data_IF_584318465043
#
_entry.id   IF_584318465043
#
_cell.length_a   1.000
_cell.length_b   1.000
_cell.length_c   1.000
_cell.angle_alpha   90.00
_cell.angle_beta   90.00
_cell.angle_gamma   90.00
#
_symmetry.space_group_name_H-M   'P 1'
#
loop_
_entity.id
_entity.type
_entity.pdbx_description
1 polymer ?
#
# COMPACT_ATOMS: atom_id res chain seq x y z
N UNK A 1 19.74 -6.52 11.41
CA UNK A 1 18.73 -5.52 10.45
C UNK A 1 17.65 -5.52 10.91
N UNK A 2 16.51 -4.78 10.72
CA UNK A 2 15.40 -4.44 11.30
C UNK A 2 14.50 -5.80 10.83
N UNK A 3 14.74 -5.62 9.20
CA UNK A 3 13.98 -6.78 9.01
C UNK A 3 14.65 -7.49 7.47
N UNK A 4 14.31 -9.01 7.39
CA UNK A 4 14.98 -9.39 6.07
C UNK A 4 14.13 -8.88 4.64
N UNK A 5 15.17 -8.38 3.90
CA UNK A 5 14.81 -7.99 2.83
C UNK A 5 13.66 -8.89 2.17
N UNK A 6 14.49 -10.08 1.99
CA UNK A 6 13.76 -11.10 1.29
C UNK A 6 12.31 -11.41 1.47
N UNK A 7 11.91 -11.38 2.96
CA UNK A 7 11.01 -11.59 3.95
C UNK A 7 9.88 -9.81 3.41
N UNK A 8 10.56 -8.62 3.56
CA UNK A 8 9.72 -7.35 3.25
C UNK A 8 9.15 -7.94 1.66
N UNK A 9 10.29 -8.25 0.61
CA UNK A 9 9.96 -8.58 -0.69
C UNK A 9 8.52 -9.44 -0.91
N UNK A 10 8.12 -9.99 -0.25
CA UNK A 10 7.34 -11.14 0.16
C UNK A 10 6.16 -10.53 0.51
N UNK A 11 6.08 -9.89 1.37
CA UNK A 11 5.06 -9.40 2.01
C UNK A 11 4.92 -7.81 0.73
N UNK A 12 5.57 -7.53 0.59
CA UNK A 12 5.00 -5.91 -0.97
C UNK A 12 4.24 -7.24 -1.99
N UNK A 13 4.98 -8.12 -2.54
CA UNK A 13 4.52 -8.32 -3.48
C UNK A 13 3.02 -9.36 -2.87
N UNK A 14 2.40 -9.80 -1.95
CA UNK A 14 1.28 -10.36 -1.24
C UNK A 14 0.64 -8.68 -1.28
N UNK A 15 1.02 -8.10 -0.56
CA UNK A 15 -0.21 -6.90 -0.36
C UNK A 15 -0.14 -6.00 -1.41
N UNK A 16 0.89 -5.59 -1.83
CA UNK A 16 0.90 -4.45 -2.97
C UNK A 16 0.50 -5.17 -4.56
N UNK A 17 1.59 -6.14 -5.35
CA UNK A 17 1.71 -6.40 -6.96
C UNK A 17 0.65 -6.90 -6.81
N UNK A 18 0.89 -8.16 -6.44
CA UNK A 18 -0.68 -9.08 -6.73
C UNK A 18 -1.69 -8.70 -6.58
N UNK A 19 -2.00 -7.46 -6.56
CA UNK A 19 -3.71 -7.06 -6.54
C UNK A 19 -3.67 -5.84 -7.04
N UNK A 20 -2.63 -4.91 -7.06
CA UNK A 20 -2.65 -4.08 -8.05
C UNK A 20 -2.09 -3.69 -9.28
N UNK A 21 -1.00 -4.52 -9.68
CA UNK A 21 0.14 -4.29 -10.53
C UNK A 21 -0.73 -4.86 -11.88
N UNK A 22 -0.73 -4.32 -13.52
CA UNK A 22 -1.31 -4.49 -14.04
C UNK A 22 -3.01 -4.19 -14.20
N UNK A 23 -3.51 -3.78 -13.19
CA UNK A 23 -5.10 -3.84 -12.55
C UNK A 23 -5.69 -2.35 -13.16
N UNK A 24 -7.02 -2.57 -13.13
CA UNK A 24 -7.78 -1.34 -13.20
C UNK A 24 -8.24 -1.38 -11.85
N UNK A 25 -7.54 0.01 -11.20
CA UNK A 25 -7.99 0.15 -9.61
C UNK A 25 -9.44 -0.35 -9.40
N UNK A 26 -10.43 1.10 -10.15
CA UNK A 26 -11.66 0.86 -9.75
C UNK A 26 -12.78 -0.47 -10.51
N UNK A 27 -11.88 -1.32 -11.17
CA UNK A 27 -12.65 -2.35 -11.49
C UNK A 27 -12.24 -3.58 -10.98
N UNK A 28 -11.23 -3.71 -11.01
CA UNK A 28 -10.39 -5.06 -10.60
C UNK A 28 -10.16 -5.62 -8.99
N UNK A 29 -10.31 -4.25 -8.14
CA UNK A 29 -9.84 -4.12 -6.77
C UNK A 29 -11.13 -3.48 -5.58
N UNK A 30 -11.94 -4.78 -5.57
CA UNK A 30 -12.60 -4.46 -4.60
C UNK A 30 -13.02 -3.55 -3.67
N UNK A 31 -12.20 -2.80 -3.21
CA UNK A 31 -11.61 -1.92 -2.05
C UNK A 31 -12.00 -0.42 -2.63
N UNK A 32 -11.58 -0.27 -3.87
CA UNK A 32 -11.92 0.81 -4.87
C UNK A 32 -13.41 1.19 -5.23
N UNK A 33 -14.10 -0.26 -5.39
CA UNK A 33 -15.80 -0.05 -5.68
C UNK A 33 -16.83 0.85 -4.75
N UNK A 34 -16.15 1.43 -4.31
CA UNK A 34 -17.00 2.40 -2.95
C UNK A 34 -16.00 3.57 -2.79
N UNK A 35 -14.66 3.64 -3.06
CA UNK A 35 -13.96 4.25 -2.32
C UNK A 35 -13.06 4.99 -3.68
N UNK A 36 -13.24 6.42 -4.09
CA UNK A 36 -12.42 7.03 -5.05
C UNK A 36 -10.41 6.60 -5.19
N UNK A 37 -10.07 6.26 -6.00
CA UNK A 37 -8.71 5.52 -6.08
C UNK A 37 -8.11 6.60 -6.44
N UNK A 38 -8.00 8.05 -5.71
CA UNK A 38 -7.08 8.69 -5.33
C UNK A 38 -5.12 8.17 -5.22
N UNK A 39 -4.30 8.99 -5.04
CA UNK A 39 -3.20 8.38 -4.73
C UNK A 39 -3.27 8.43 -3.25
N UNK A 40 -3.80 9.63 -2.63
CA UNK A 40 -4.02 9.37 -0.79
C UNK A 40 -4.53 7.65 -0.28
N UNK A 41 -5.77 7.67 -1.18
CA UNK A 41 -6.64 6.48 -1.13
C UNK A 41 -5.84 4.91 -1.23
N UNK A 42 -5.20 5.04 -2.14
CA UNK A 42 -4.10 4.25 -2.94
C UNK A 42 -2.83 4.09 -1.74
N UNK A 43 -2.21 4.83 -0.95
CA UNK A 43 -1.56 5.19 0.20
C UNK A 43 -2.34 4.16 1.20
N UNK A 44 -3.25 4.87 1.52
CA UNK A 44 -3.81 4.24 2.94
C UNK A 44 -4.32 2.66 3.15
N UNK A 45 -4.34 2.60 1.45
CA UNK A 45 -5.00 1.10 1.08
C UNK A 45 -3.94 0.24 1.40
N UNK A 46 -3.07 0.86 0.68
CA UNK A 46 -1.62 -0.03 0.83
C UNK A 46 -1.29 -0.12 2.08
N UNK A 47 -1.19 0.73 3.17
CA UNK A 47 -0.78 0.48 4.43
C UNK A 47 -1.27 -0.35 5.48
N UNK A 48 -2.84 -0.13 5.01
CA UNK A 48 -3.55 -1.46 5.85
C UNK A 48 -3.70 -2.76 5.09
N UNK A 49 -3.14 -3.05 3.79
CA UNK A 49 -2.57 -4.08 3.63
C UNK A 49 -1.43 -4.76 4.34
N UNK A 50 -0.19 -3.96 4.58
CA UNK A 50 1.04 -3.90 5.10
C UNK A 50 0.82 -3.79 6.23
N UNK A 51 0.27 -3.49 6.84
CA UNK A 51 0.04 -3.92 8.53
C UNK A 51 -0.12 -5.14 8.69
N UNK A 52 -0.94 -5.97 8.00
CA UNK A 52 -2.09 -7.30 8.23
C UNK A 52 -0.58 -8.33 7.98
N UNK A 53 0.35 -7.66 7.06
CA UNK A 53 1.70 -8.64 6.34
C UNK A 53 2.34 -8.89 7.15
N UNK A 54 3.01 -7.43 7.87
CA UNK A 54 4.07 -6.91 8.65
C UNK A 54 4.11 -7.59 10.13
N UNK A 55 5.06 -7.63 10.97
CA UNK A 55 4.94 -7.61 12.35
C UNK A 55 4.67 -6.35 12.88
N UNK A 56 3.87 -6.47 13.99
CA UNK A 56 3.26 -4.78 14.69
C UNK A 56 4.31 -4.03 15.00
N UNK A 57 4.02 -2.94 14.58
CA UNK A 57 4.88 -2.08 15.11
C UNK A 57 6.23 -1.25 14.04
N UNK A 58 5.98 -2.54 12.78
CA UNK A 58 7.23 -2.20 12.16
C UNK A 58 7.22 -1.27 10.99
N UNK A 59 6.15 -1.36 10.64
CA UNK A 59 5.39 -0.36 9.08
C UNK A 59 6.05 0.80 10.08
N UNK A 60 6.60 2.21 9.12
CA UNK A 60 6.71 3.57 9.41
C UNK A 60 5.96 4.88 8.92
N UNK A 61 6.16 4.19 7.41
CA UNK A 61 5.69 5.14 6.21
C UNK A 61 5.17 4.14 4.64
N UNK A 62 4.16 4.27 4.18
CA UNK A 62 4.27 4.30 2.76
C UNK A 62 4.14 5.34 2.10
N UNK A 63 4.57 5.16 0.85
CA UNK A 63 5.24 6.69 0.29
C UNK A 63 4.46 5.98 -1.46
N UNK A 64 3.64 7.07 -1.91
CA UNK A 64 3.24 6.30 -3.34
C UNK A 64 3.73 7.90 -4.12
N UNK A 65 4.49 6.96 -5.55
CA UNK A 65 4.46 8.55 -6.37
C UNK A 65 3.73 7.88 -7.71
N UNK A 66 2.44 9.02 -7.95
CA UNK A 66 1.81 8.48 -9.32
C UNK A 66 2.43 8.75 -10.21
N UNK A 67 2.84 9.79 -10.11
CA UNK A 67 3.93 10.68 -11.14
C UNK A 67 5.08 11.43 -10.42
N UNK A 68 6.15 12.26 -11.00
CA UNK A 68 7.30 12.28 -10.57
C UNK A 68 7.36 13.65 -9.42
N UNK A 69 5.36 14.04 -9.56
CA UNK A 69 5.25 15.07 -9.41
C UNK A 69 4.10 15.67 -8.57
N UNK A 70 3.59 14.38 -7.97
CA UNK A 70 2.39 13.66 -7.55
C UNK A 70 2.55 12.83 -6.39
N UNK A 71 2.82 12.95 -5.56
CA UNK A 71 3.01 12.14 -4.15
C UNK A 71 2.44 11.96 -3.18
N UNK A 72 1.89 10.96 -2.56
CA UNK A 72 1.22 11.11 -1.40
C UNK A 72 2.34 10.09 -0.08
N UNK A 73 2.24 10.30 0.78
CA UNK A 73 2.85 9.93 2.16
C UNK A 73 1.75 9.07 3.07
N UNK A 74 1.49 8.37 3.90
CA UNK A 74 0.86 8.06 4.91
C UNK A 74 1.48 6.83 6.34
N UNK A 75 1.09 7.39 7.23
CA UNK A 75 1.95 7.02 8.00
C UNK A 75 1.12 6.14 9.23
N UNK A 76 -0.22 6.19 8.86
CA UNK A 76 -0.90 5.47 10.21
C UNK A 76 -1.77 6.43 10.94
N UNK A 77 -1.89 7.66 10.27
CA UNK A 77 -2.25 9.00 11.15
C UNK A 77 -4.20 9.09 11.52
N UNK A 78 -4.72 7.45 11.09
CA UNK A 78 -6.14 7.52 11.63
C UNK A 78 -5.80 6.88 12.71
N UNK A 79 -6.78 7.43 14.13
CA UNK A 79 -6.85 6.83 14.99
C UNK A 79 -8.57 7.76 15.07
#
# INVERSE_FOLDING_TARGET
MVINLVDLKNYMDTAIMSVLDHKNVDKDVPYFSSVVSTAENIAVFIWDRMVEQLPPGLLYEVKLYETDKNIAFYRGEME
#
